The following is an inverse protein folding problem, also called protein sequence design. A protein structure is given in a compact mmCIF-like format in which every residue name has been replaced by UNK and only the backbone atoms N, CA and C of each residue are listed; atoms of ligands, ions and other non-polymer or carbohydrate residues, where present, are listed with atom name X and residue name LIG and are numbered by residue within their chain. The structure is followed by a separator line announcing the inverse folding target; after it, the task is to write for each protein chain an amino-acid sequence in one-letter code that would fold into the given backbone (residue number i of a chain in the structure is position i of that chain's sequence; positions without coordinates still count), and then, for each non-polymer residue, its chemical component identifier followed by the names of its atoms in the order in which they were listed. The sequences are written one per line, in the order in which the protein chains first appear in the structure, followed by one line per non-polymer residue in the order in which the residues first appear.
data_IF_404181583245
#
_entry.id   IF_404181583245
#
_cell.length_a   1.000
_cell.length_b   1.000
_cell.length_c   1.000
_cell.angle_alpha   90.00
_cell.angle_beta   90.00
_cell.angle_gamma   90.00
#
_symmetry.space_group_name_H-M   'P 1'
#
loop_
_entity.id
_entity.type
_entity.pdbx_description
1 polymer ?
#
# COMPACT_ATOMS: atom_id res chain seq x y z
N UNK A 1 -50.42 46.67 6.45
CA UNK A 1 -50.23 45.85 7.43
C UNK A 1 -48.41 45.03 7.42
N UNK A 2 -47.95 45.44 9.01
CA UNK A 2 -46.99 45.76 9.21
C UNK A 2 -46.32 44.33 9.52
N UNK A 3 -45.39 43.87 9.31
CA UNK A 3 -44.63 42.48 9.55
C UNK A 3 -43.65 42.33 11.14
N UNK A 4 -43.44 41.72 12.20
CA UNK A 4 -43.10 41.91 13.19
C UNK A 4 -41.64 41.25 13.14
N UNK A 5 -40.33 42.18 13.65
CA UNK A 5 -38.80 42.25 13.49
C UNK A 5 -38.86 40.43 14.71
N UNK A 6 -37.94 39.54 14.19
CA UNK A 6 -37.40 38.91 14.79
C UNK A 6 -36.11 39.23 15.48
N UNK A 7 -36.16 39.02 16.77
CA UNK A 7 -34.93 39.02 17.73
C UNK A 7 -33.94 37.95 17.34
N UNK A 8 -32.92 37.91 17.54
CA UNK A 8 -32.02 37.17 18.13
C UNK A 8 -31.53 37.07 19.20
N UNK A 9 -31.69 35.67 20.00
CA UNK A 9 -31.39 35.50 20.97
C UNK A 9 -29.44 34.68 21.08
N UNK A 10 -28.85 35.26 21.87
CA UNK A 10 -27.23 34.97 21.78
C UNK A 10 -27.18 33.87 23.43
N UNK A 11 -27.12 32.69 23.20
CA UNK A 11 -26.58 32.47 24.58
C UNK A 11 -25.67 31.68 24.24
N UNK A 12 -24.51 31.74 25.25
CA UNK A 12 -22.92 31.44 25.28
C UNK A 12 -23.16 30.09 25.01
N UNK A 13 -21.64 29.99 24.77
CA UNK A 13 -20.85 28.55 24.55
C UNK A 13 -20.15 28.52 26.11
N UNK A 14 -20.16 27.50 26.68
CA UNK A 14 -18.90 27.44 27.84
C UNK A 14 -18.25 26.67 27.54
N UNK A 15 -16.79 27.43 28.12
CA UNK A 15 -15.49 27.00 28.08
C UNK A 15 -15.37 25.89 28.91
N UNK A 16 -14.69 24.59 27.75
CA UNK A 16 -14.11 23.70 28.71
C UNK A 16 -12.42 24.03 29.00
N UNK A 17 -12.24 23.90 30.29
CA UNK A 17 -10.72 23.70 30.88
C UNK A 17 -10.81 22.28 31.46
N UNK A 18 -9.29 21.84 31.15
CA UNK A 18 -9.30 20.66 32.09
C UNK A 18 -8.72 19.68 31.18
N UNK A 19 -7.76 18.99 31.00
CA UNK A 19 -6.65 18.22 30.81
C UNK A 19 -5.74 18.27 31.31
N UNK A 20 -5.69 17.83 33.17
CA UNK A 20 -4.59 17.06 33.28
C UNK A 20 -3.33 16.23 32.96
N UNK A 21 -2.05 16.34 32.22
CA UNK A 21 -1.54 15.26 32.29
C UNK A 21 -0.68 14.82 33.24
N UNK A 22 -0.88 14.37 34.48
CA UNK A 22 -0.26 13.77 35.51
C UNK A 22 0.57 11.98 35.01
N UNK A 23 2.07 12.74 34.49
CA UNK A 23 3.03 12.40 35.92
C UNK A 23 2.72 10.57 35.70
N UNK A 24 3.55 9.75 34.62
CA UNK A 24 3.57 8.54 35.03
C UNK A 24 5.24 7.94 34.05
N UNK A 25 6.45 8.51 35.21
CA UNK A 25 7.94 7.73 34.96
C UNK A 25 8.38 6.98 36.63
N UNK A 26 8.90 6.01 35.76
CA UNK A 26 9.09 4.73 36.89
C UNK A 26 9.25 3.71 36.00
N UNK A 27 10.77 3.88 35.78
CA UNK A 27 11.87 2.79 35.96
C UNK A 27 11.64 1.03 35.49
N UNK A 28 12.08 0.85 34.20
CA UNK A 28 13.16 -0.51 34.09
C UNK A 28 13.98 -0.59 33.09
N UNK A 29 15.33 0.14 33.80
CA UNK A 29 16.52 -0.47 32.79
C UNK A 29 16.61 -1.75 32.91
N UNK A 30 16.98 -2.76 32.08
CA UNK A 30 17.69 -3.54 32.48
C UNK A 30 18.62 -3.69 31.07
N UNK A 31 19.80 -3.89 30.99
CA UNK A 31 20.59 -4.41 29.99
C UNK A 31 20.63 -5.27 28.71
N UNK A 32 20.74 -5.12 27.98
CA UNK A 32 20.64 -5.94 26.46
C UNK A 32 22.03 -6.54 26.58
N UNK A 33 22.06 -8.02 26.97
CA UNK A 33 23.12 -8.81 26.13
C UNK A 33 23.12 -9.11 25.08
N UNK A 34 24.51 -9.21 24.74
CA UNK A 34 25.64 -8.83 23.22
C UNK A 34 24.40 -9.98 22.65
N UNK A 35 23.59 -10.52 21.96
CA UNK A 35 23.06 -10.70 20.72
C UNK A 35 23.64 -11.06 19.86
N UNK A 36 24.68 -12.37 19.74
CA UNK A 36 24.85 -13.43 18.85
C UNK A 36 23.94 -12.88 17.33
N UNK A 37 24.69 -12.17 16.45
CA UNK A 37 24.29 -11.83 15.28
C UNK A 37 23.34 -13.36 14.05
N UNK A 38 22.84 -13.39 14.08
CA UNK A 38 21.42 -14.79 13.64
C UNK A 38 22.45 -14.76 12.22
N UNK A 39 22.97 -15.52 11.47
CA UNK A 39 23.00 -15.30 9.83
C UNK A 39 21.39 -15.34 9.14
N UNK A 40 21.13 -14.09 8.80
CA UNK A 40 19.85 -14.07 8.14
C UNK A 40 19.48 -15.29 7.38
N UNK A 41 18.03 -16.08 7.14
CA UNK A 41 17.96 -17.19 6.45
C UNK A 41 17.98 -17.04 5.29
N UNK A 42 18.58 -18.00 4.41
CA UNK A 42 18.85 -18.12 2.92
C UNK A 42 17.58 -18.07 2.35
N UNK A 43 16.45 -17.90 3.13
CA UNK A 43 14.81 -17.91 1.99
C UNK A 43 15.04 -16.33 1.16
N UNK A 44 16.03 -15.65 2.14
CA UNK A 44 15.35 -13.92 1.73
C UNK A 44 16.33 -13.55 0.13
N UNK A 45 17.93 -14.13 0.75
CA UNK A 45 18.12 -13.74 -0.55
C UNK A 45 18.74 -14.22 -1.89
N UNK A 46 17.55 -15.31 -2.40
CA UNK A 46 16.76 -16.04 -3.54
C UNK A 46 16.27 -14.80 -4.18
N UNK A 47 15.34 -14.01 -3.24
CA UNK A 47 14.61 -12.69 -4.30
C UNK A 47 15.38 -11.97 -4.73
N UNK A 48 16.47 -12.11 -4.93
CA UNK A 48 17.88 -10.79 -4.95
C UNK A 48 18.99 -11.85 -6.58
N UNK A 49 18.88 -13.36 -6.39
CA UNK A 49 19.65 -13.59 -7.68
C UNK A 49 19.14 -13.14 -8.66
N UNK A 50 20.28 -12.46 -9.34
CA UNK A 50 19.73 -11.30 -10.30
C UNK A 50 19.44 -11.98 -11.84
N UNK A 51 18.05 -12.08 -12.11
CA UNK A 51 17.83 -11.60 -13.36
C UNK A 51 18.04 -9.87 -14.05
N UNK A 52 18.97 -9.64 -14.71
CA UNK A 52 19.46 -8.30 -15.44
C UNK A 52 17.94 -8.15 -15.65
N UNK A 53 17.71 -7.18 -15.90
CA UNK A 53 16.51 -6.14 -16.02
C UNK A 53 17.25 -5.22 -17.57
N UNK A 54 16.04 -5.59 -18.35
CA UNK A 54 16.25 -4.55 -19.87
C UNK A 54 15.54 -3.50 -19.69
N UNK A 55 16.01 -2.07 -19.53
CA UNK A 55 15.59 -1.07 -19.49
C UNK A 55 14.51 -1.06 -20.68
N UNK A 56 13.06 -1.35 -20.97
CA UNK A 56 12.25 -1.15 -21.53
C UNK A 56 11.17 -0.11 -21.12
N UNK A 57 11.53 1.32 -21.64
CA UNK A 57 10.41 2.32 -21.18
C UNK A 57 8.99 1.39 -21.36
N UNK A 58 8.66 1.30 -20.16
CA UNK A 58 6.95 0.40 -20.30
C UNK A 58 6.02 1.85 -20.06
N UNK A 59 4.86 1.81 -21.37
CA UNK A 59 4.14 2.86 -20.98
C UNK A 59 3.15 2.12 -19.77
N UNK A 60 2.25 3.34 -19.15
CA UNK A 60 1.53 3.23 -18.42
C UNK A 60 0.28 2.59 -18.44
N UNK A 61 0.55 1.39 -17.84
CA UNK A 61 -0.88 -0.23 -18.53
C UNK A 61 -2.38 1.11 -18.69
N UNK A 62 -2.16 0.39 -20.57
CA UNK A 62 -3.88 1.37 -20.41
C UNK A 62 -5.04 0.52 -19.69
N UNK A 63 -4.50 -0.56 -19.41
CA UNK A 63 -5.46 -1.45 -18.26
C UNK A 63 -5.46 -0.86 -17.24
N UNK A 64 -5.01 -0.35 -15.78
CA UNK A 64 -4.92 0.56 -15.43
C UNK A 64 -6.05 1.73 -14.98
N UNK A 65 -5.98 2.79 -16.51
CA UNK A 65 -7.15 3.23 -16.63
C UNK A 65 -8.66 2.72 -16.99
N UNK A 66 -8.44 2.03 -17.48
CA UNK A 66 -9.44 1.01 -18.23
C UNK A 66 -10.38 0.44 -17.03
N UNK A 67 -10.22 -0.40 -15.75
CA UNK A 67 -10.50 -0.95 -14.72
C UNK A 67 -11.18 0.27 -14.13
N UNK A 68 -10.56 1.35 -13.88
CA UNK A 68 -10.83 2.26 -13.66
C UNK A 68 -11.94 3.49 -13.55
N UNK A 69 -12.56 3.23 -15.31
CA UNK A 69 -13.30 4.55 -16.22
C UNK A 69 -14.06 3.40 -15.87
N UNK A 70 -14.64 2.21 -15.91
CA UNK A 70 -15.69 1.41 -16.61
C UNK A 70 -17.17 1.04 -15.45
N UNK A 71 -16.62 1.86 -14.42
CA UNK A 71 -17.83 1.50 -13.27
C UNK A 71 -18.54 3.29 -13.04
N UNK A 72 -19.82 2.66 -12.42
CA UNK A 72 -20.71 4.00 -11.30
C UNK A 72 -19.48 4.38 -10.42
N UNK A 73 -18.76 5.49 -10.11
CA UNK A 73 -18.24 6.09 -9.45
C UNK A 73 -19.07 6.96 -7.89
N UNK A 74 -18.63 7.09 -7.05
CA UNK A 74 -19.06 7.98 -5.86
C UNK A 74 -20.58 7.66 -5.58
N UNK A 75 -21.72 8.19 -5.15
CA UNK A 75 -23.24 7.90 -4.74
C UNK A 75 -23.61 7.31 -5.65
N UNK A 76 -23.47 6.94 -6.97
CA UNK A 76 -24.22 6.33 -7.74
C UNK A 76 -24.14 5.11 -7.90
N UNK A 77 -22.89 4.56 -7.45
CA UNK A 77 -22.72 2.83 -6.96
C UNK A 77 -23.36 2.73 -5.71
N UNK A 78 -22.87 3.50 -4.73
CA UNK A 78 -23.13 3.31 -2.92
C UNK A 78 -24.61 3.41 -3.22
N UNK A 79 -25.84 4.11 -3.89
CA UNK A 79 -27.06 3.87 -3.65
C UNK A 79 -27.92 2.28 -4.64
N UNK A 80 -27.18 2.09 -5.16
CA UNK A 80 -27.46 1.10 -6.03
C UNK A 80 -26.73 -0.09 -5.91
N UNK A 81 -25.98 0.12 -4.42
CA UNK A 81 -25.04 -1.45 -4.04
C UNK A 81 -24.26 -2.12 -5.04
N UNK A 82 -23.58 -1.32 -6.03
CA UNK A 82 -22.43 -1.67 -6.77
C UNK A 82 -21.82 -1.65 -6.81
N UNK A 83 -20.55 -2.32 -6.76
CA UNK A 83 -19.08 -2.20 -6.91
C UNK A 83 -18.87 -1.05 -7.28
N UNK A 84 -18.38 0.09 -6.88
CA UNK A 84 -17.63 1.40 -6.96
C UNK A 84 -16.71 1.77 -7.56
N UNK A 85 -15.63 0.89 -8.08
CA UNK A 85 -15.02 0.30 -9.40
C UNK A 85 -13.67 1.81 -9.06
N UNK A 86 -13.05 1.76 -7.82
CA UNK A 86 -11.77 2.74 -8.10
C UNK A 86 -12.27 4.05 -8.47
N UNK A 87 -13.84 4.10 -7.95
CA UNK A 87 -14.22 5.59 -8.23
C UNK A 87 -14.48 6.51 -6.49
N UNK A 88 -13.36 6.31 -6.22
CA UNK A 88 -13.56 7.05 -4.92
C UNK A 88 -12.67 8.68 -5.47
N UNK A 89 -12.98 9.63 -5.61
CA UNK A 89 -12.81 11.36 -6.51
C UNK A 89 -11.55 11.44 -5.87
N UNK A 90 -11.36 11.32 -4.41
CA UNK A 90 -10.41 11.73 -3.65
C UNK A 90 -9.35 11.08 -3.94
N UNK A 91 -9.25 9.74 -4.67
CA UNK A 91 -8.10 8.44 -4.92
C UNK A 91 -7.41 8.75 -6.31
N UNK A 92 -6.22 8.43 -5.97
CA UNK A 92 -5.68 7.77 -7.56
C UNK A 92 -5.03 6.46 -7.40
N UNK A 93 -4.93 6.09 -8.24
CA UNK A 93 -4.74 4.30 -8.26
C UNK A 93 -3.90 3.62 -8.67
N UNK A 94 -2.76 3.47 -8.46
CA UNK A 94 -1.45 3.13 -9.20
C UNK A 94 -1.32 1.24 -8.75
N UNK A 95 -1.06 0.79 -10.01
CA UNK A 95 -1.61 -0.94 -10.02
C UNK A 95 -0.37 -1.51 -10.18
N UNK A 96 0.86 -2.02 -9.43
CA UNK A 96 2.31 -2.63 -9.69
C UNK A 96 2.19 -3.56 -10.25
N UNK A 97 3.00 -3.81 -11.13
CA UNK A 97 3.08 -4.93 -12.12
C UNK A 97 4.86 -5.81 -11.66
N UNK A 98 4.79 -6.82 -11.83
CA UNK A 98 3.74 -8.05 -12.93
C UNK A 98 2.50 -8.52 -11.42
N UNK A 99 1.61 -9.27 -12.09
CA UNK A 99 0.42 -9.86 -11.05
C UNK A 99 1.66 -11.09 -10.51
N UNK A 100 0.98 -11.60 -9.54
CA UNK A 100 1.87 -12.76 -8.86
C UNK A 100 0.85 -14.07 -8.15
N UNK A 101 1.89 -14.89 -7.88
CA UNK A 101 1.06 -15.80 -6.90
C UNK A 101 1.74 -15.95 -6.15
N UNK A 102 1.37 -16.65 -4.91
CA UNK A 102 1.84 -16.70 -3.52
C UNK A 102 1.86 -18.45 -3.46
N UNK A 103 2.63 -19.47 -3.81
CA UNK A 103 1.67 -20.71 -3.73
C UNK A 103 2.10 -21.09 -2.44
N UNK A 104 2.99 -20.63 -1.47
CA UNK A 104 3.04 -21.33 -0.16
C UNK A 104 3.45 -20.27 0.71
N UNK A 105 4.26 -20.80 2.26
CA UNK A 105 3.78 -20.10 3.38
C UNK A 105 6.07 -19.56 3.31
N UNK A 106 6.12 -19.82 2.28
CA UNK A 106 7.51 -19.32 1.77
C UNK A 106 7.53 -18.36 0.96
N UNK A 107 6.60 -18.49 -0.10
CA UNK A 107 6.55 -17.30 -1.02
C UNK A 107 6.62 -15.85 -0.27
N UNK A 108 7.18 -15.01 -1.17
CA UNK A 108 7.03 -13.52 -0.59
C UNK A 108 7.42 -12.71 -2.11
N UNK A 109 6.43 -11.81 -2.12
CA UNK A 109 7.36 -10.30 -3.11
C UNK A 109 7.27 -9.18 -2.28
N UNK A 110 8.54 -8.55 -2.96
CA UNK A 110 8.97 -7.09 -2.50
C UNK A 110 8.38 -6.08 -3.00
N UNK A 111 7.65 -5.01 -2.80
CA UNK A 111 6.63 -4.02 -3.17
C UNK A 111 7.52 -2.84 -2.29
N UNK A 112 8.48 -2.15 -3.52
CA UNK A 112 9.32 -0.89 -3.29
C UNK A 112 7.99 0.25 -4.26
N UNK A 113 8.22 1.94 -3.63
CA UNK A 113 7.41 2.90 -3.89
C UNK A 113 7.86 3.88 -3.28
N UNK A 114 7.33 4.98 -3.94
CA UNK A 114 7.44 6.45 -2.99
C UNK A 114 6.23 6.59 -1.90
N UNK A 115 6.96 6.92 -0.51
CA UNK A 115 5.96 7.15 0.18
C UNK A 115 5.22 9.16 -0.34
N UNK A 116 4.20 9.27 -0.68
CA UNK A 116 3.38 10.17 -1.04
C UNK A 116 2.86 11.13 -0.17
N UNK A 117 2.89 10.45 1.03
CA UNK A 117 2.74 11.54 2.08
C UNK A 117 4.12 12.17 2.43
N UNK A 118 4.92 11.62 2.73
CA UNK A 118 6.55 12.41 3.02
C UNK A 118 6.73 13.18 2.10
N UNK A 119 6.40 13.20 0.69
CA UNK A 119 6.75 13.97 -0.91
C UNK A 119 5.71 14.38 -0.62
N UNK A 120 4.57 15.06 0.13
CA UNK A 120 3.36 15.84 0.25
C UNK A 120 2.86 15.82 -0.95
N UNK A 121 2.77 14.98 -1.68
CA UNK A 121 1.85 14.55 -2.89
C UNK A 121 0.21 14.03 -2.65
N UNK A 122 0.16 13.60 -1.29
CA UNK A 122 -1.10 13.09 -1.28
C UNK A 122 -0.89 13.41 0.39
N UNK A 123 -2.55 13.36 1.08
CA UNK A 123 -2.18 13.57 2.59
C UNK A 123 -2.31 12.06 3.42
N UNK A 124 -2.72 10.81 2.69
CA UNK A 124 -2.54 9.74 2.61
C UNK A 124 -2.08 8.77 1.93
N UNK A 125 -1.47 7.57 2.06
CA UNK A 125 -0.98 6.66 0.87
C UNK A 125 -1.33 5.15 1.97
N UNK A 126 -1.72 4.08 0.78
CA UNK A 126 -1.63 2.85 1.47
C UNK A 126 -1.19 2.07 -0.12
N UNK A 127 -0.65 0.60 0.48
CA UNK A 127 -0.76 -0.58 -0.50
C UNK A 127 -1.98 -1.29 -0.05
N UNK A 128 -2.79 -1.88 -1.13
CA UNK A 128 -3.76 -2.84 -0.94
C UNK A 128 -3.20 -3.87 -1.74
N UNK A 129 -3.52 -5.45 -1.44
CA UNK A 129 -3.23 -6.62 -1.97
C UNK A 129 -4.95 -7.31 -2.45
N UNK A 130 -5.27 -7.42 -3.83
CA UNK A 130 -6.11 -7.31 -4.16
C UNK A 130 -5.92 -8.99 -4.87
N UNK A 131 -7.03 -9.81 -4.72
CA UNK A 131 -7.34 -11.17 -5.61
C UNK A 131 -8.03 -10.57 -6.73
N UNK A 132 -7.78 -10.47 -8.18
CA UNK A 132 -7.36 -9.92 -9.51
C UNK A 132 -9.36 -10.66 -10.19
N UNK A 133 -9.39 -12.32 -9.91
CA UNK A 133 -10.90 -13.05 -9.98
C UNK A 133 -11.72 -12.55 -9.22
N UNK A 134 -11.72 -12.45 -8.31
CA UNK A 134 -13.02 -12.12 -7.41
C UNK A 134 -12.70 -10.05 -7.09
N UNK A 135 -11.81 -9.74 -7.40
CA UNK A 135 -11.85 -8.27 -7.82
C UNK A 135 -12.17 -7.51 -6.46
N UNK A 136 -11.75 -8.02 -5.21
CA UNK A 136 -11.75 -8.21 -3.83
C UNK A 136 -9.71 -7.54 -3.12
N UNK A 137 -10.32 -6.47 -2.74
CA UNK A 137 -9.16 -6.26 -1.06
C UNK A 137 -9.10 -7.15 -0.12
N UNK A 138 -7.60 -7.67 -0.13
CA UNK A 138 -7.63 -8.87 1.09
C UNK A 138 -6.98 -8.34 2.17
N UNK A 139 -6.02 -7.65 1.80
CA UNK A 139 -4.54 -6.80 2.89
C UNK A 139 -4.69 -5.99 2.48
N UNK A 140 -4.34 -4.80 3.36
CA UNK A 140 -3.41 -3.80 3.14
C UNK A 140 -2.49 -3.27 4.25
N UNK A 141 -1.77 -1.95 4.09
CA UNK A 141 -0.07 -1.54 4.69
C UNK A 141 -0.50 0.17 4.40
N UNK A 142 -0.69 0.51 5.54
CA UNK A 142 -0.19 2.05 5.36
C UNK A 142 0.58 2.61 6.44
N UNK A 143 1.62 3.81 6.65
CA UNK A 143 2.33 4.16 7.37
C UNK A 143 3.42 3.88 5.89
N UNK A 144 3.71 3.82 4.78
CA UNK A 144 4.18 3.04 4.36
C UNK A 144 6.00 3.77 4.19
N UNK A 145 6.96 2.66 4.76
CA UNK A 145 8.19 3.01 5.18
C UNK A 145 9.22 1.82 4.91
N UNK A 146 10.43 1.79 5.46
CA UNK A 146 11.25 0.34 5.59
C UNK A 146 12.43 0.52 4.54
N UNK A 147 12.26 1.24 3.78
CA UNK A 147 13.56 1.08 2.63
C UNK A 147 15.04 1.08 3.25
N UNK A 148 14.87 1.92 3.98
CA UNK A 148 16.56 2.10 4.37
C UNK A 148 16.62 0.67 5.47
N UNK A 149 15.69 0.01 5.87
CA UNK A 149 16.09 -1.49 6.70
C UNK A 149 16.14 -2.42 5.71
N UNK A 150 16.20 -2.06 4.37
CA UNK A 150 15.63 -3.02 2.89
C UNK A 150 17.36 -2.67 2.99
N UNK A 151 17.99 -1.47 2.73
CA UNK A 151 19.10 -1.33 2.26
C UNK A 151 20.16 -1.98 3.39
N UNK A 152 20.21 -2.21 4.82
CA UNK A 152 20.48 -2.93 5.81
C UNK A 152 20.96 -3.57 5.57
N UNK A 153 19.36 -4.31 5.72
CA UNK A 153 19.21 -6.13 5.72
C UNK A 153 20.09 -6.66 4.27
N UNK A 154 20.11 -5.87 3.05
CA UNK A 154 20.74 -6.24 2.00
C UNK A 154 22.28 -5.71 1.71
N UNK A 155 22.71 -5.10 2.90
CA UNK A 155 24.24 -4.62 3.02
C UNK A 155 24.51 -3.51 1.88
N UNK A 156 23.56 -2.90 1.51
CA UNK A 156 23.82 -2.50 -0.13
C UNK A 156 24.46 -1.14 0.21
N UNK A 157 25.42 -0.34 -0.35
CA UNK A 157 26.19 1.27 -0.24
C UNK A 157 25.04 1.54 -1.43
N UNK A 158 24.62 2.65 -1.08
CA UNK A 158 23.64 3.47 -2.34
C UNK A 158 24.76 4.97 -2.61
N UNK A 159 24.43 5.60 -3.69
CA UNK A 159 24.60 6.98 -3.84
C UNK A 159 24.00 8.03 -2.91
N UNK A 160 24.86 9.16 -2.18
CA UNK A 160 24.21 9.95 -1.69
C UNK A 160 22.83 10.74 -1.73
N UNK A 161 22.55 10.87 -3.10
CA UNK A 161 21.64 11.39 -3.82
C UNK A 161 20.42 10.37 -3.19
N UNK A 162 20.90 8.81 -3.27
CA UNK A 162 19.54 8.10 -3.32
C UNK A 162 19.40 8.03 -1.52
N UNK A 163 20.56 7.80 -0.72
CA UNK A 163 20.65 8.21 0.95
C UNK A 163 19.65 8.89 1.22
N UNK A 164 19.52 9.99 0.55
CA UNK A 164 18.77 11.14 1.24
C UNK A 164 17.24 10.74 0.82
N UNK A 165 17.11 10.04 -0.17
CA UNK A 165 15.69 10.15 -0.95
C UNK A 165 15.06 8.78 0.11
N UNK A 166 16.06 8.20 0.89
CA UNK A 166 15.15 6.78 1.60
C UNK A 166 13.93 7.13 2.60
N UNK A 167 13.80 8.46 3.05
CA UNK A 167 12.58 8.11 4.26
C UNK A 167 11.72 8.76 2.98
N UNK A 168 11.47 8.78 2.09
CA UNK A 168 10.22 9.17 1.14
C UNK A 168 10.39 7.78 0.24
N UNK A 169 11.43 7.00 0.65
CA UNK A 169 10.72 5.54 -0.21
C UNK A 169 10.14 4.29 0.69
N UNK A 170 9.63 3.66 0.58
CA UNK A 170 9.01 2.59 1.16
C UNK A 170 9.75 0.74 0.35
N UNK A 171 9.20 0.06 1.31
CA UNK A 171 10.28 -1.29 1.61
C UNK A 171 8.89 -2.50 2.05
N UNK A 172 8.31 -2.88 1.04
CA UNK A 172 7.07 -3.67 2.20
C UNK A 172 7.00 -5.09 1.30
N UNK A 173 7.04 -5.88 2.32
CA UNK A 173 7.31 -7.40 1.56
C UNK A 173 5.79 -8.03 1.90
N UNK A 174 5.08 -8.45 0.99
CA UNK A 174 3.58 -9.02 0.98
C UNK A 174 3.82 -10.75 0.76
N UNK A 175 3.47 -11.43 1.66
CA UNK A 175 3.84 -12.65 1.62
C UNK A 175 2.29 -13.67 2.78
N UNK A 176 3.00 -14.81 2.49
CA UNK A 176 1.42 -15.68 3.47
C UNK A 176 2.10 -16.07 4.64
N UNK A 177 2.77 -15.93 5.19
CA UNK A 177 3.51 -15.85 7.17
C UNK A 177 4.20 -15.16 7.03
N UNK A 178 4.09 -14.13 7.59
CA UNK A 178 4.95 -12.81 8.19
C UNK A 178 6.37 -13.08 9.08
N UNK A 179 5.57 -14.11 9.79
CA UNK A 179 6.19 -14.62 10.92
C UNK A 179 7.45 -15.11 10.25
N UNK A 180 7.61 -15.86 9.20
CA UNK A 180 8.41 -16.95 8.97
C UNK A 180 9.68 -16.06 7.93
N UNK A 181 9.46 -14.54 7.45
CA UNK A 181 10.14 -13.57 6.96
C UNK A 181 11.45 -12.86 7.58
N UNK A 182 11.44 -12.97 9.12
CA UNK A 182 12.37 -12.93 10.03
C UNK A 182 13.28 -11.48 9.78
N UNK A 183 12.91 -10.64 9.11
CA UNK A 183 13.30 -9.57 8.57
C UNK A 183 12.71 -8.00 9.25
N UNK A 184 13.59 -7.35 9.54
CA UNK A 184 13.16 -5.76 10.08
C UNK A 184 12.23 -4.59 8.61
N UNK A 185 12.10 -5.60 7.84
CA UNK A 185 11.04 -5.22 6.67
C UNK A 185 9.63 -5.40 6.83
N UNK A 186 8.98 -4.10 6.82
CA UNK A 186 6.90 -4.21 7.45
C UNK A 186 6.81 -5.49 6.58
N UNK A 187 5.98 -6.09 6.54
CA UNK A 187 4.91 -7.24 6.10
C UNK A 187 3.90 -7.33 6.04
N UNK A 188 2.94 -7.30 4.67
CA UNK A 188 1.71 -7.41 4.63
C UNK A 188 1.23 -9.31 4.68
N UNK A 189 0.83 -9.50 5.32
CA UNK A 189 0.06 -11.65 5.13
C UNK A 189 -0.98 -11.05 4.73
N UNK A 190 -1.16 -12.18 3.62
CA UNK A 190 -2.23 -12.60 2.87
C UNK A 190 -2.78 -14.04 3.22
N UNK A 191 -3.48 -14.05 4.04
CA UNK A 191 -4.43 -15.30 4.33
C UNK A 191 -5.06 -16.17 3.30
N UNK A 192 -4.71 -17.44 3.31
CA UNK A 192 -4.86 -18.32 2.10
C UNK A 192 -6.52 -18.77 2.55
N UNK A 193 -7.02 -18.54 3.78
CA UNK A 193 -8.47 -19.32 4.32
C UNK A 193 -9.01 -17.90 5.05
N UNK A 194 -10.56 -18.26 5.25
CA UNK A 194 -11.27 -17.24 5.85
C UNK A 194 -11.77 -16.14 5.10
N UNK A 195 -12.06 -14.82 5.74
CA UNK A 195 -12.98 -13.73 5.04
C UNK A 195 -12.32 -12.49 5.88
N UNK A 196 -11.57 -11.55 4.90
CA UNK A 196 -10.80 -11.56 3.46
C UNK A 196 -9.78 -12.88 3.18
N UNK A 197 -9.76 -13.57 2.36
CA UNK A 197 -8.56 -14.17 2.01
C UNK A 197 -8.61 -14.72 0.32
N UNK A 198 -7.73 -15.27 0.05
CA UNK A 198 -7.31 -15.37 -1.54
C UNK A 198 -6.58 -17.15 -1.62
N UNK A 199 -6.95 -18.24 -2.17
CA UNK A 199 -6.59 -19.16 -2.09
C UNK A 199 -4.73 -19.06 -2.86
N UNK A 200 -4.25 -20.34 -2.60
CA UNK A 200 -2.41 -20.30 -3.16
C UNK A 200 -2.25 -20.19 -4.53
N UNK A 201 -3.50 -20.27 -5.59
CA UNK A 201 -3.26 -20.64 -6.75
C UNK A 201 -3.73 -19.45 -7.16
N UNK A 202 -4.43 -18.29 -6.48
CA UNK A 202 -5.20 -16.95 -6.97
C UNK A 202 -3.90 -15.97 -7.62
N UNK A 203 -4.49 -15.21 -8.68
CA UNK A 203 -4.03 -14.23 -9.00
C UNK A 203 -4.18 -13.12 -8.22
N UNK A 204 -2.88 -12.81 -7.44
CA UNK A 204 -2.86 -11.38 -7.15
C UNK A 204 -2.74 -9.94 -7.73
N UNK A 205 -2.74 -8.83 -7.17
CA UNK A 205 -1.94 -7.87 -7.80
C UNK A 205 -2.27 -6.64 -6.51
N UNK A 206 -0.80 -5.55 -6.37
CA UNK A 206 -0.59 -4.83 -5.35
C UNK A 206 -1.50 -3.18 -6.27
N UNK A 207 -2.16 -2.54 -5.22
CA UNK A 207 -2.82 -1.37 -5.97
C UNK A 207 -1.98 0.20 -4.48
N UNK A 208 -1.22 0.40 -4.98
CA UNK A 208 -1.06 1.70 -4.19
C UNK A 208 -2.33 2.49 -4.44
N UNK A 209 -2.91 3.49 -3.68
CA UNK A 209 -3.77 4.34 -3.62
C UNK A 209 -2.84 5.65 -2.51
N UNK A 210 -3.40 6.97 -3.62
CA UNK A 210 -2.95 8.46 -3.16
C UNK A 210 -4.09 8.79 -3.19
N UNK A 211 -4.58 9.18 -1.68
CA UNK A 211 -5.57 10.15 -1.46
C UNK A 211 -5.35 11.47 -1.06
N UNK A 212 -6.11 12.51 -1.83
CA UNK A 212 -5.98 13.88 -2.05
C UNK A 212 -4.62 15.20 -1.92
N UNK A 213 -4.73 15.69 -2.35
CA UNK A 213 -3.33 16.65 -2.15
C UNK A 213 -4.01 17.85 -1.07
N UNK A 214 -3.06 17.93 -0.27
CA UNK A 214 -2.77 19.31 0.57
C UNK A 214 -3.69 20.53 0.38
N UNK A 215 -3.52 21.23 -1.27
CA UNK A 215 -4.34 21.32 -1.55
C UNK A 215 -5.66 21.47 -2.26
N UNK A 216 -5.81 20.10 -2.67
CA UNK A 216 -7.18 19.93 -2.91
C UNK A 216 -8.01 18.68 -2.44
N UNK A 217 -9.26 18.15 -2.36
CA UNK A 217 -10.22 17.46 -1.79
C UNK A 217 -9.95 16.11 -2.84
N UNK A 218 -9.32 16.41 -4.14
CA UNK A 218 -9.74 15.10 -5.20
C UNK A 218 -8.21 14.54 -5.19
N UNK A 219 -7.94 13.30 -5.88
CA UNK A 219 -6.63 12.51 -5.92
C UNK A 219 -5.57 12.84 -6.78
N UNK A 220 -4.37 13.12 -6.22
CA UNK A 220 -3.23 13.83 -6.92
C UNK A 220 -3.44 13.42 -8.61
N UNK A 221 -2.47 14.13 -9.44
CA UNK A 221 -2.40 14.10 -10.23
C UNK A 221 -1.27 13.24 -10.73
N UNK A 222 -2.54 11.50 -11.85
CA UNK A 222 -1.22 10.72 -11.66
C UNK A 222 -0.05 10.88 -12.34
N UNK A 223 0.26 11.82 -13.17
CA UNK A 223 2.09 12.49 -13.75
C UNK A 223 2.74 12.67 -12.73
N UNK A 224 2.53 12.68 -11.61
CA UNK A 224 2.89 13.69 -10.38
C UNK A 224 3.46 12.09 -9.55
N UNK A 225 2.56 11.07 -9.66
CA UNK A 225 3.14 9.30 -8.61
C UNK A 225 4.05 8.73 -9.83
N UNK A 226 4.94 8.52 -8.69
CA UNK A 226 5.75 7.56 -8.66
C UNK A 226 5.16 5.77 -8.39
N UNK A 227 4.98 5.20 -9.63
CA UNK A 227 4.27 3.81 -9.62
C UNK A 227 5.34 3.15 -8.41
N UNK A 228 4.55 2.15 -8.05
CA UNK A 228 4.95 1.15 -6.98
C UNK A 228 5.67 0.69 -7.74
N UNK A 229 7.15 -0.47 -7.31
CA UNK A 229 7.76 -1.70 -8.85
C UNK A 229 7.45 -2.95 -7.63
N UNK A 230 7.39 -4.06 -8.32
CA UNK A 230 6.89 -5.15 -7.79
C UNK A 230 8.50 -5.98 -8.16
N UNK A 231 9.41 -6.67 -7.35
CA UNK A 231 10.18 -7.73 -6.92
C UNK A 231 9.81 -9.03 -6.85
N UNK A 232 9.83 -10.04 -7.79
CA UNK A 232 9.31 -11.10 -7.56
C UNK A 232 10.16 -12.22 -7.35
N UNK A 233 10.73 -13.01 -5.94
CA UNK A 233 11.49 -13.72 -5.52
C UNK A 233 11.26 -14.86 -6.22
N UNK A 234 11.94 -16.03 -6.14
CA UNK A 234 11.73 -17.54 -7.16
C UNK A 234 10.91 -18.71 -6.13
N UNK A 235 10.40 -17.94 -4.49
CA UNK A 235 9.49 -18.76 -3.99
C UNK A 235 7.85 -18.29 -4.67
N UNK A 236 7.79 -17.05 -5.77
CA UNK A 236 6.64 -16.66 -5.61
C UNK A 236 6.95 -16.80 -7.04
N UNK A 237 5.52 -16.59 -7.82
CA UNK A 237 4.81 -16.62 -9.39
C UNK A 237 4.85 -15.81 -10.20
N UNK A 238 5.49 -14.86 -10.92
CA UNK A 238 4.76 -13.75 -11.87
C UNK A 238 4.12 -14.47 -12.74
N UNK A 239 2.70 -13.90 -12.82
CA UNK A 239 2.04 -14.34 -13.83
C UNK A 239 1.71 -13.62 -14.84
N UNK A 240 2.48 -13.11 -15.27
CA UNK A 240 2.11 -11.80 -16.46
C UNK A 240 1.55 -11.00 -15.93
N UNK A 241 1.57 -9.37 -17.22
CA UNK A 241 0.46 -8.81 -16.86
C UNK A 241 -0.92 -9.19 -17.92
N UNK A 242 -1.91 -9.65 -17.08
CA UNK A 242 -3.21 -10.11 -17.31
C UNK A 242 -3.67 -9.41 -18.59
N UNK A 243 -2.98 -9.81 -19.85
CA UNK A 243 -3.46 -9.45 -20.98
C UNK A 243 -5.01 -10.69 -21.37
N UNK A 244 -5.79 -10.49 -20.72
CA UNK A 244 -6.96 -10.81 -21.54
C UNK A 244 -8.01 -9.99 -21.10
N UNK A 245 -9.43 -9.95 -22.29
CA UNK A 245 -10.03 -9.04 -21.43
C UNK A 245 -11.21 -9.81 -20.59
N UNK A 246 -11.36 -9.12 -19.75
CA UNK A 246 -11.94 -9.34 -18.43
C UNK A 246 -13.27 -9.19 -18.68
N UNK A 247 -13.82 -9.81 -19.79
CA UNK A 247 -15.63 -9.99 -20.00
C UNK A 247 -15.69 -10.16 -21.50
N UNK A 248 -15.52 -11.68 -21.77
CA UNK A 248 -16.51 -12.36 -22.23
C UNK A 248 -16.99 -13.63 -21.24
N UNK A 249 -18.27 -12.51 -20.37
CA UNK A 249 -19.37 -13.39 -19.64
C UNK A 249 -19.57 -14.85 -20.85
N UNK A 250 -19.19 -15.80 -20.36
CA UNK A 250 -20.10 -17.13 -20.92
C UNK A 250 -21.32 -16.99 -20.15
N UNK A 251 -22.66 -16.55 -21.49
CA UNK A 251 -23.66 -16.84 -21.18
C UNK A 251 -24.05 -18.07 -21.04
#
# INVERSE_FOLDING_TARGET
AAAPALRADSRGVPALSGFEMSEYARTHSTSPAAAAAASPPSSFLSIFSAARPTLRRRRVSTYARSMAQSRPAGMACITSQSNCGLGNRDTSYAIAAPFFRLPNNSSAVLVLGVSHEETGNAVYSNIVVNDVSRRLGIAGASNLGGASALVDVLGLSLPADVTRALPSLYAVLVARDCSRMNTALQCVQVPSTGWPSAPLDATLSVWERAYSTLASTVGPPVAQLVLPRMVVGESAEATGMLAGPVGESAE
#
